data_IF_607122482852
#
_entry.id   IF_607122482852
#
_cell.length_a   1.000
_cell.length_b   1.000
_cell.length_c   1.000
_cell.angle_alpha   90.00
_cell.angle_beta   90.00
_cell.angle_gamma   90.00
#
_symmetry.space_group_name_H-M   'P 1'
#
loop_
_entity.id
_entity.type
_entity.pdbx_description
1 polymer ?
#
# COMPACT_ATOMS: atom_id res chain seq x y z
N UNK A 1 -19.58 -18.34 -4.50
CA UNK A 1 -19.01 -17.17 -4.30
C UNK A 1 -17.49 -17.09 -4.32
N UNK A 2 -16.52 -16.39 -5.27
CA UNK A 2 -14.78 -16.79 -5.21
C UNK A 2 -14.63 -15.78 -4.02
N UNK A 3 -13.19 -16.67 -3.09
CA UNK A 3 -12.25 -15.88 -2.87
C UNK A 3 -11.50 -15.36 -3.59
N UNK A 4 -11.37 -13.60 -3.17
CA UNK A 4 -10.09 -13.11 -3.99
C UNK A 4 -8.87 -13.38 -3.76
N UNK A 5 -7.92 -13.96 -4.68
CA UNK A 5 -6.93 -14.27 -4.57
C UNK A 5 -5.46 -12.90 -4.09
N UNK A 6 -4.45 -13.35 -3.53
CA UNK A 6 -3.80 -12.58 -3.17
C UNK A 6 -3.48 -11.19 -3.87
N UNK A 7 -3.24 -11.62 -5.50
CA UNK A 7 -2.67 -10.63 -6.44
C UNK A 7 -4.00 -9.37 -6.41
N UNK A 8 -5.62 -9.91 -6.49
CA UNK A 8 -6.34 -9.16 -6.63
C UNK A 8 -6.76 -8.03 -5.19
N UNK A 9 -6.34 -8.45 -3.98
CA UNK A 9 -6.36 -8.16 -3.09
C UNK A 9 -5.35 -7.28 -2.88
N UNK A 10 -4.01 -7.66 -3.50
CA UNK A 10 -3.15 -6.60 -3.44
C UNK A 10 -3.86 -5.09 -4.44
N UNK A 11 -4.35 -6.01 -5.72
CA UNK A 11 -4.55 -4.51 -6.94
C UNK A 11 -5.74 -3.78 -6.20
N UNK A 12 -6.66 -4.23 -5.07
CA UNK A 12 -7.19 -3.66 -4.68
C UNK A 12 -6.84 -2.43 -3.53
N UNK A 13 -5.56 -2.88 -3.08
CA UNK A 13 -5.33 -2.10 -2.15
C UNK A 13 -4.22 -1.12 -2.52
N UNK A 14 -3.73 -1.10 -4.39
CA UNK A 14 -3.22 -0.28 -4.61
C UNK A 14 -3.91 0.62 -5.19
N UNK A 15 -5.46 0.26 -5.53
CA UNK A 15 -6.46 1.23 -6.59
C UNK A 15 -6.92 2.14 -4.93
N UNK A 16 -7.07 1.70 -3.75
CA UNK A 16 -7.63 2.40 -2.85
C UNK A 16 -6.41 3.45 -2.59
N UNK A 17 -4.71 3.15 -2.62
CA UNK A 17 -4.18 4.34 -2.28
C UNK A 17 -4.02 4.78 -3.71
N UNK A 18 -3.98 4.37 -4.64
CA UNK A 18 -3.84 5.12 -5.84
C UNK A 18 -5.26 6.09 -6.20
N UNK A 19 -6.11 6.50 -5.59
CA UNK A 19 -7.01 7.25 -5.60
C UNK A 19 -6.99 7.90 -4.80
N UNK A 20 -6.06 7.82 -3.50
CA UNK A 20 -5.89 8.91 -2.24
C UNK A 20 -4.48 9.05 -2.85
N UNK A 21 -3.63 9.28 -3.22
CA UNK A 21 -2.72 9.99 -4.07
C UNK A 21 -3.17 10.64 -5.33
N UNK A 22 -4.50 10.00 -5.77
CA UNK A 22 -4.68 11.39 -6.98
C UNK A 22 -5.64 12.52 -6.57
N UNK A 23 -5.99 12.01 -5.16
CA UNK A 23 -7.10 12.88 -4.51
C UNK A 23 -5.87 14.23 -4.07
N UNK A 24 -4.77 13.63 -3.47
CA UNK A 24 -3.99 14.29 -3.02
C UNK A 24 -3.22 15.30 -4.30
N UNK A 25 -3.18 15.27 -5.15
CA UNK A 25 -2.70 15.75 -5.90
C UNK A 25 -1.29 15.43 -6.29
N UNK A 26 -0.78 14.13 -6.24
CA UNK A 26 0.31 13.07 -6.69
C UNK A 26 0.14 12.88 -8.18
N UNK A 27 1.44 13.44 -8.95
CA UNK A 27 1.87 12.66 -10.28
C UNK A 27 2.36 11.35 -10.20
N UNK A 28 1.93 10.50 -11.08
CA UNK A 28 2.51 8.49 -10.80
C UNK A 28 3.29 8.98 -12.03
N UNK A 29 4.51 8.96 -11.67
CA UNK A 29 6.03 8.59 -12.79
C UNK A 29 6.36 7.05 -12.90
N UNK A 30 5.71 6.21 -12.03
CA UNK A 30 6.02 5.14 -12.91
C UNK A 30 4.61 3.84 -11.76
N UNK A 31 4.12 2.78 -12.09
CA UNK A 31 3.46 2.09 -10.91
C UNK A 31 4.25 0.66 -11.32
N UNK A 32 3.94 -0.21 -10.23
CA UNK A 32 4.62 -1.77 -10.12
C UNK A 32 3.17 -2.62 -9.51
N UNK A 33 2.27 -3.21 -10.32
CA UNK A 33 1.87 -3.78 -9.53
C UNK A 33 2.49 -5.57 -8.75
N UNK A 34 3.30 -5.55 -9.58
CA UNK A 34 3.87 -6.84 -9.09
C UNK A 34 4.19 -7.33 -7.87
N UNK A 35 4.17 -8.14 -6.93
CA UNK A 35 4.09 -8.37 -6.04
C UNK A 35 5.76 -8.79 -5.84
N UNK A 36 6.08 -8.02 -4.52
CA UNK A 36 7.19 -7.99 -3.53
C UNK A 36 8.21 -7.20 -4.85
N UNK A 37 7.76 -6.44 -5.75
CA UNK A 37 8.80 -4.96 -6.35
C UNK A 37 8.49 -3.97 -5.75
N UNK A 38 9.31 -3.42 -5.36
CA UNK A 38 9.17 -2.26 -4.24
C UNK A 38 9.97 -0.91 -4.74
N UNK A 39 9.35 0.28 -4.44
CA UNK A 39 7.89 1.18 -4.53
C UNK A 39 6.96 0.72 -5.02
N UNK A 40 5.92 0.33 -4.89
CA UNK A 40 4.32 0.03 -5.68
C UNK A 40 4.45 1.20 -6.51
N UNK A 41 4.28 2.49 -6.04
CA UNK A 41 3.97 3.78 -6.37
C UNK A 41 5.42 4.78 -6.28
N UNK A 42 5.95 5.23 -7.82
CA UNK A 42 6.72 6.76 -8.15
C UNK A 42 5.46 7.33 -8.47
N UNK A 43 6.02 8.41 -7.30
CA UNK A 43 4.84 9.84 -7.94
C UNK A 43 5.95 11.22 -7.56
N UNK A 44 5.48 12.02 -8.34
CA UNK A 44 6.11 13.46 -8.32
C UNK A 44 4.74 14.18 -7.44
N UNK A 45 5.23 14.99 -6.75
CA UNK A 45 4.45 15.95 -6.07
C UNK A 45 5.31 17.39 -5.22
N UNK A 46 5.25 17.99 -5.66
CA UNK A 46 5.91 19.94 -5.44
C UNK A 46 6.99 19.58 -5.90
N UNK A 47 7.35 19.50 -7.08
CA UNK A 47 8.72 19.02 -7.43
C UNK A 47 9.78 17.66 -6.73
N UNK A 48 9.19 16.75 -5.63
CA UNK A 48 9.62 15.67 -4.68
C UNK A 48 9.26 14.64 -5.45
N UNK A 49 9.93 13.53 -5.75
CA UNK A 49 10.12 12.68 -5.79
C UNK A 49 9.47 11.79 -4.52
N UNK A 50 8.00 10.92 -4.70
CA UNK A 50 8.13 10.44 -3.49
C UNK A 50 7.36 8.97 -3.53
N UNK A 51 7.66 7.50 -2.93
CA UNK A 51 8.44 6.13 -3.32
C UNK A 51 7.43 5.71 -2.47
N UNK A 52 6.31 4.94 -2.60
CA UNK A 52 5.19 4.41 -2.02
C UNK A 52 4.91 2.78 -1.94
N UNK A 53 5.24 2.55 -0.72
CA UNK A 53 4.62 0.83 -0.60
C UNK A 53 3.88 0.64 -0.07
N UNK A 54 3.23 -0.46 -0.93
CA UNK A 54 1.83 -0.63 -0.50
C UNK A 54 1.45 -2.21 -0.09
N UNK A 55 0.74 -2.51 1.00
CA UNK A 55 0.72 -4.07 1.25
C UNK A 55 -0.73 -4.20 1.50
N UNK A 56 -1.31 -4.94 1.18
CA UNK A 56 -2.92 -5.32 1.47
C UNK A 56 -2.59 -6.32 2.85
N UNK A 57 -3.01 -5.97 3.74
CA UNK A 57 -2.79 -7.06 5.02
C UNK A 57 -3.89 -7.39 5.43
N UNK A 58 -4.35 -8.91 5.48
CA UNK A 58 -5.27 -9.29 5.76
C UNK A 58 -5.33 -9.77 7.75
N UNK A 59 -6.68 -10.07 8.05
CA UNK A 59 -6.75 -9.93 9.45
C UNK A 59 -5.48 -11.41 9.64
N UNK A 60 -5.47 -11.52 11.34
CA UNK A 60 -5.42 -10.55 12.22
C UNK A 60 -4.15 -9.73 12.37
N UNK A 61 -3.50 -9.44 11.16
CA UNK A 61 -2.30 -8.84 10.84
C UNK A 61 -2.73 -7.47 11.21
N UNK A 62 -1.47 -7.10 11.92
CA UNK A 62 -2.21 -4.83 11.95
C UNK A 62 -1.96 -4.19 10.31
N UNK A 63 -2.22 -3.57 9.71
CA UNK A 63 -1.57 -2.74 8.64
C UNK A 63 -0.54 -1.68 9.10
N UNK A 64 -0.26 -1.39 10.49
CA UNK A 64 0.51 -0.63 10.16
C UNK A 64 1.85 -1.22 11.43
N UNK A 65 1.53 -2.97 11.27
CA UNK A 65 3.31 -3.42 11.59
C UNK A 65 3.83 -4.24 10.08
N UNK A 66 4.66 -2.93 9.43
CA UNK A 66 5.52 -3.12 8.13
C UNK A 66 6.43 -4.31 8.69
N UNK A 67 6.92 -5.15 7.64
CA UNK A 67 8.45 -5.53 7.31
C UNK A 67 9.33 -4.43 7.69
N UNK A 68 10.08 -4.14 8.88
CA UNK A 68 11.12 -3.22 8.82
C UNK A 68 12.27 -3.33 7.79
N UNK A 69 12.65 -4.77 7.96
CA UNK A 69 13.82 -5.27 6.81
C UNK A 69 13.82 -4.27 5.11
N UNK A 70 12.42 -4.53 5.07
CA UNK A 70 12.05 -4.20 3.38
C UNK A 70 11.82 -2.57 3.57
N UNK A 71 11.10 -2.25 4.58
CA UNK A 71 11.32 -0.44 4.77
C UNK A 71 12.71 0.17 5.31
N UNK A 72 13.57 -0.28 5.54
CA UNK A 72 14.72 -0.21 5.92
C UNK A 72 15.73 0.12 4.04
N UNK A 73 15.14 -1.00 3.40
CA UNK A 73 15.76 -1.25 2.63
C UNK A 73 15.16 -0.11 1.24
N UNK A 74 13.83 -0.10 1.10
CA UNK A 74 13.01 1.60 0.20
C UNK A 74 13.20 2.60 0.78
N UNK A 75 13.82 3.10 2.09
CA UNK A 75 14.23 3.89 2.63
C UNK A 75 15.62 4.31 2.01
N UNK A 76 16.76 3.43 2.18
CA UNK A 76 18.04 3.26 1.56
C UNK A 76 17.57 3.89 0.23
N UNK A 77 16.79 2.82 -0.42
CA UNK A 77 16.87 3.80 -1.90
C UNK A 77 16.52 4.69 -2.68
N UNK A 78 15.12 5.40 -1.67
CA UNK A 78 14.28 6.46 -1.85
C UNK A 78 15.50 7.56 -1.86
N UNK A 79 16.50 7.75 -0.92
CA UNK A 79 17.58 8.41 -0.52
C UNK A 79 18.45 8.81 -1.38
N UNK A 80 18.86 7.72 -2.28
CA UNK A 80 19.51 7.83 -2.96
C UNK A 80 19.26 8.17 -4.23
N UNK A 81 17.72 8.62 -4.54
CA UNK A 81 17.05 9.23 -5.69
C UNK A 81 16.78 10.23 -4.86
N UNK A 82 17.07 11.54 -3.73
CA UNK A 82 16.21 12.42 -3.19
C UNK A 82 15.23 12.50 -2.94
N UNK A 83 14.18 11.33 -2.61
CA UNK A 83 13.02 10.68 -3.15
C UNK A 83 12.59 10.72 -1.23
N UNK A 84 11.32 11.15 -0.93
CA UNK A 84 10.61 10.98 0.34
C UNK A 84 10.50 9.30 0.02
N UNK A 85 10.11 8.72 1.61
CA UNK A 85 9.64 7.18 1.47
C UNK A 85 8.12 7.00 1.93
N UNK A 86 7.06 6.21 2.17
CA UNK A 86 6.10 6.05 2.49
C UNK A 86 5.71 4.82 2.32
N UNK A 87 4.84 4.14 3.55
CA UNK A 87 4.33 3.01 3.28
C UNK A 87 3.05 3.34 3.56
N UNK A 88 2.05 2.47 3.06
CA UNK A 88 0.50 2.21 2.85
C UNK A 88 0.21 0.83 3.20
N UNK A 89 -0.07 0.64 4.68
CA UNK A 89 -0.80 -0.29 4.74
C UNK A 89 -2.43 -0.67 4.43
N UNK A 90 -3.17 -1.50 3.84
CA UNK A 90 -4.31 -1.50 3.67
C UNK A 90 -5.27 -2.43 4.24
N UNK A 91 -5.49 -2.39 5.28
CA UNK A 91 -6.69 -3.88 5.83
C UNK A 91 -8.00 -4.02 4.68
N UNK A 92 -7.91 -4.92 4.45
CA UNK A 92 -9.34 -5.57 3.67
C UNK A 92 -9.60 -6.76 4.10
N UNK A 93 -10.64 -6.85 4.97
CA UNK A 93 -11.77 -7.98 5.49
C UNK A 93 -13.30 -7.76 5.22
N UNK A 94 -13.82 -8.86 5.12
CA UNK A 94 -15.32 -9.35 4.95
C UNK A 94 -15.73 -8.38 5.97
N UNK A 95 -17.19 -8.47 5.65
CA UNK A 95 -17.97 -7.77 6.42
C UNK A 95 -19.13 -8.48 7.78
N UNK A 96 -19.14 -10.01 7.15
CA UNK A 96 -19.87 -10.36 8.18
C UNK A 96 -19.11 -10.71 8.78
N UNK A 97 -17.36 -11.04 9.08
CA UNK A 97 -16.64 -11.93 9.62
C UNK A 97 -15.33 -11.22 9.42
N UNK A 98 -14.59 -10.85 9.76
CA UNK A 98 -12.99 -10.51 9.84
C UNK A 98 -12.26 -11.72 9.12
N UNK A 99 -12.11 -12.94 9.52
CA UNK A 99 -11.33 -13.59 9.48
C UNK A 99 -11.91 -14.83 8.33
N UNK A 100 -12.79 -14.48 7.75
CA UNK A 100 -13.51 -14.85 6.51
C UNK A 100 -13.29 -14.17 4.90
N UNK A 101 -12.53 -14.31 4.12
CA UNK A 101 -12.28 -14.31 2.86
C UNK A 101 -12.83 -13.26 2.40
N UNK A 102 -11.94 -11.86 1.63
CA UNK A 102 -13.06 -11.40 0.96
C UNK A 102 -13.53 -12.18 -0.30
N UNK A 103 -14.55 -11.84 -0.82
CA UNK A 103 -14.96 -12.16 -1.62
C UNK A 103 -15.26 -11.20 -3.58
N UNK A 104 -14.95 -11.75 -4.64
CA UNK A 104 -15.58 -11.05 -5.58
C UNK A 104 -16.71 -10.62 -5.77
N UNK A 105 -17.00 -9.29 -6.28
CA UNK A 105 -18.34 -8.80 -6.57
C UNK A 105 -19.16 -8.71 -4.83
N UNK A 106 -18.16 -8.71 -3.96
CA UNK A 106 -19.30 -8.31 -2.31
C UNK A 106 -18.88 -6.65 -1.27
N UNK A 107 -19.64 -6.69 -0.69
CA UNK A 107 -18.94 -5.38 0.24
C UNK A 107 -17.50 -6.19 0.70
N UNK A 108 -16.85 -5.43 1.49
CA UNK A 108 -15.44 -5.19 1.99
C UNK A 108 -15.09 -3.98 3.02
N UNK A 109 -14.74 -4.31 4.22
CA UNK A 109 -14.55 -3.53 5.08
C UNK A 109 -12.96 -2.93 4.65
N UNK A 110 -13.01 -1.25 4.98
CA UNK A 110 -11.25 -1.05 4.37
C UNK A 110 -11.19 -0.63 6.34
N UNK A 111 -9.54 -0.90 6.50
CA UNK A 111 -8.56 -0.56 7.51
C UNK A 111 -7.64 0.43 6.58
N UNK A 112 -7.56 1.64 6.46
CA UNK A 112 -6.38 2.29 6.00
C UNK A 112 -6.10 3.97 6.24
N UNK A 113 -4.76 3.80 7.02
CA UNK A 113 -5.12 5.14 7.55
C UNK A 113 -3.92 5.97 6.76
N UNK A 114 -3.63 6.06 5.79
CA UNK A 114 -2.81 7.13 4.34
C UNK A 114 -1.71 6.48 5.01
N UNK A 115 -1.09 7.38 3.90
CA UNK A 115 0.30 7.06 3.96
C UNK A 115 1.39 7.36 4.76
N UNK A 116 1.72 6.07 5.53
CA UNK A 116 2.73 6.72 6.50
C UNK A 116 4.49 7.18 6.17
N UNK A 117 5.12 7.77 6.32
CA UNK A 117 6.54 8.39 6.68
C UNK A 117 7.05 7.14 6.85
N UNK A 118 7.71 6.44 6.15
CA UNK A 118 8.93 5.06 6.59
C UNK A 118 9.66 5.22 7.94
N UNK A 119 9.97 7.15 7.76
CA UNK A 119 11.15 7.26 9.03
C UNK A 119 10.09 6.57 10.37
N UNK A 120 8.78 6.94 10.63
CA UNK A 120 8.26 6.73 11.83
C UNK A 120 7.67 4.72 11.98
N UNK A 121 8.28 4.33 11.55
CA UNK A 121 8.65 2.76 12.09
C UNK A 121 10.00 2.57 12.00
N UNK A 122 10.92 3.41 11.86
CA UNK A 122 12.62 3.15 12.02
C UNK A 122 13.21 4.03 13.30
#
# INVERSE_FOLDING_TARGET
MRKLTEQELHNLAMNIVGKELERNGFEFLAVNSKPKKNPQFVCLKEKKTHFIVVRAVPYPEDPLAPDLKLLTKVKDHAEKFEAMSYYAGVGLYNVEDKAEAVLLDQPYEINFKGMIPIQEFL
#
